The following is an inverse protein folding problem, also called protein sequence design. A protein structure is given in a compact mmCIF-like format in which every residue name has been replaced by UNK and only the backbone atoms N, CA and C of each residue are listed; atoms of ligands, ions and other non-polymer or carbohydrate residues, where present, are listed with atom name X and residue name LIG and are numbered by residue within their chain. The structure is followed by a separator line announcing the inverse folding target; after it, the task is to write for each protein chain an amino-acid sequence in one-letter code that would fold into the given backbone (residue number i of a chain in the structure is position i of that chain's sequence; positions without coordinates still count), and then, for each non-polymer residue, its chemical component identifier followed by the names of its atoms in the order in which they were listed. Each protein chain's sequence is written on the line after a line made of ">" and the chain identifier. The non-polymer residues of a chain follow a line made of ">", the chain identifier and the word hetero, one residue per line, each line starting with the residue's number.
data_IF_061293755199
#
_entry.id   IF_061293755199
#
_cell.length_a   1.000
_cell.length_b   1.000
_cell.length_c   1.000
_cell.angle_alpha   90.00
_cell.angle_beta   90.00
_cell.angle_gamma   90.00
#
_symmetry.space_group_name_H-M   'P 1'
#
loop_
_entity.id
_entity.type
_entity.pdbx_description
1 polymer ?
#
# COMPACT_ATOMS: atom_id res chain seq x y z
N UNK A 1 8.52 -10.66 -1.21
CA UNK A 1 7.41 -11.58 -1.39
C UNK A 1 7.00 -11.71 -2.62
N UNK A 2 6.38 -12.63 -2.43
CA UNK A 2 6.26 -13.68 -4.08
C UNK A 2 4.75 -13.96 -4.57
N UNK A 3 4.01 -13.46 -3.96
CA UNK A 3 2.79 -13.20 -4.23
C UNK A 3 1.76 -12.14 -2.76
N UNK A 4 0.64 -12.51 -3.11
CA UNK A 4 -0.72 -11.58 -2.54
C UNK A 4 -1.79 -12.47 -1.94
N UNK A 5 -1.36 -13.91 -1.87
CA UNK A 5 -2.05 -14.93 -1.17
C UNK A 5 -2.49 -14.98 -0.12
N UNK A 6 -4.02 -15.21 0.84
CA UNK A 6 -4.11 -15.11 1.82
C UNK A 6 -3.09 -15.70 2.87
N UNK A 7 -2.46 -16.88 2.63
CA UNK A 7 -1.63 -17.32 3.62
C UNK A 7 -0.45 -16.64 3.72
N UNK A 8 -0.15 -16.20 2.45
CA UNK A 8 1.90 -15.39 2.17
C UNK A 8 1.15 -14.32 3.02
N UNK A 9 0.16 -13.16 2.93
CA UNK A 9 0.09 -12.03 3.82
C UNK A 9 -0.47 -12.47 5.49
N UNK A 10 -0.96 -13.47 5.59
CA UNK A 10 -1.04 -13.86 6.84
C UNK A 10 0.59 -14.08 7.50
N UNK A 11 0.98 -15.29 6.96
CA UNK A 11 2.34 -15.58 7.44
C UNK A 11 3.65 -14.12 7.41
N UNK A 12 3.64 -13.64 6.48
CA UNK A 12 4.76 -12.76 5.96
C UNK A 12 4.44 -11.08 6.80
N UNK A 13 3.59 -10.92 6.56
CA UNK A 13 3.03 -9.85 7.02
C UNK A 13 1.94 -9.61 8.21
N UNK A 14 1.33 -9.99 8.63
CA UNK A 14 0.16 -10.11 9.54
C UNK A 14 0.88 -10.74 10.91
N UNK A 15 1.30 -11.98 10.93
CA UNK A 15 1.84 -12.49 12.17
C UNK A 15 3.43 -11.89 12.89
N UNK A 16 4.31 -10.85 12.16
CA UNK A 16 5.80 -10.40 12.36
C UNK A 16 5.05 -9.21 12.86
N UNK A 17 4.02 -8.19 12.58
CA UNK A 17 3.34 -7.14 12.58
C UNK A 17 2.87 -7.19 13.97
N UNK A 18 1.87 -8.80 14.47
CA UNK A 18 1.36 -9.16 15.90
C UNK A 18 2.40 -9.17 16.93
N UNK A 19 4.00 -9.10 16.67
CA UNK A 19 4.80 -9.03 17.61
C UNK A 19 4.58 -10.30 19.17
N UNK A 20 4.92 -11.81 17.64
CA UNK A 20 4.43 -12.71 18.90
C UNK A 20 2.62 -12.86 19.31
N UNK A 21 1.78 -12.32 18.84
CA UNK A 21 0.76 -12.17 19.24
C UNK A 21 0.71 -11.10 20.52
N UNK A 22 1.09 -10.50 20.64
CA UNK A 22 1.09 -9.38 21.80
C UNK A 22 0.50 -8.37 21.47
N UNK A 23 0.34 -8.18 20.26
CA UNK A 23 -0.52 -7.05 19.84
C UNK A 23 -1.83 -7.56 18.54
N UNK A 24 -2.65 -6.86 18.62
CA UNK A 24 -3.77 -6.90 17.82
C UNK A 24 -3.57 -6.18 16.35
N UNK A 25 -3.99 -6.49 15.39
CA UNK A 25 -3.64 -6.01 13.95
C UNK A 25 -4.86 -6.12 13.76
N UNK A 26 -6.07 -4.67 13.90
CA UNK A 26 -7.01 -4.80 12.92
C UNK A 26 -6.67 -4.28 11.53
N UNK A 27 -6.41 -3.46 11.03
CA UNK A 27 -5.60 -2.65 9.95
C UNK A 27 -4.22 -2.62 9.49
N UNK A 28 -4.00 -3.10 8.18
CA UNK A 28 -2.85 -2.84 7.71
C UNK A 28 -2.76 -2.29 6.70
N UNK A 29 -1.70 -1.11 6.38
CA UNK A 29 -1.33 -0.21 5.50
C UNK A 29 0.07 -1.12 4.51
N UNK A 30 -0.36 -0.61 3.30
CA UNK A 30 0.45 -1.50 2.14
C UNK A 30 0.62 0.26 1.69
N UNK A 31 2.50 0.58 1.72
CA UNK A 31 2.68 1.44 0.71
C UNK A 31 3.65 1.59 -0.34
N UNK A 32 3.02 1.68 -1.30
CA UNK A 32 3.92 1.00 -3.16
C UNK A 32 4.05 1.76 -3.52
N UNK A 33 5.51 1.75 -4.59
CA UNK A 33 5.17 2.88 -5.78
C UNK A 33 4.34 3.11 -6.74
N UNK A 34 3.86 3.97 -7.32
CA UNK A 34 2.88 3.96 -8.14
C UNK A 34 2.66 2.99 -8.82
N UNK A 35 4.25 3.38 -9.94
CA UNK A 35 4.41 2.13 -10.96
C UNK A 35 4.31 0.90 -10.68
N UNK A 36 4.27 0.22 -9.56
CA UNK A 36 4.53 -1.36 -8.75
C UNK A 36 3.29 -1.57 -8.95
N UNK A 37 2.35 -0.42 -8.34
CA UNK A 37 0.86 -0.45 -7.98
C UNK A 37 0.21 -1.41 -9.17
N UNK A 38 0.22 0.05 -10.08
CA UNK A 38 -0.07 -0.29 -11.48
C UNK A 38 -0.13 -1.74 -12.15
N UNK A 39 1.43 -1.86 -12.24
CA UNK A 39 2.18 -3.25 -12.67
C UNK A 39 2.21 -4.61 -12.52
N UNK A 40 1.83 -4.29 -10.88
CA UNK A 40 1.85 -5.65 -10.32
C UNK A 40 0.52 -6.02 -9.36
N UNK A 41 0.00 -4.70 -8.33
CA UNK A 41 -0.80 -4.71 -7.76
C UNK A 41 -2.17 -4.81 -7.99
N UNK A 42 -2.67 -3.45 -8.71
CA UNK A 42 -3.73 -3.37 -9.22
C UNK A 42 -5.00 -4.80 -9.76
N UNK A 43 -3.58 -5.44 -10.71
CA UNK A 43 -4.55 -6.77 -11.68
C UNK A 43 -4.75 -7.93 -10.51
N UNK A 44 -4.36 -7.75 -9.27
CA UNK A 44 -3.87 -8.92 -7.85
C UNK A 44 -5.15 -8.57 -7.30
N UNK A 45 -5.68 -7.11 -6.76
CA UNK A 45 -6.53 -6.41 -6.06
C UNK A 45 -7.72 -6.19 -6.62
N UNK A 46 -7.95 -6.28 -8.28
CA UNK A 46 -9.13 -5.91 -8.61
C UNK A 46 -10.04 -6.92 -8.76
N UNK A 47 -11.44 -7.03 -8.37
CA UNK A 47 -11.93 -8.16 -8.76
C UNK A 47 -13.44 -7.75 -9.24
N UNK A 48 -13.74 -9.00 -9.80
CA UNK A 48 -15.51 -8.70 -10.48
C UNK A 48 -16.35 -8.87 -10.01
N UNK A 49 -17.48 -8.01 -9.57
CA UNK A 49 -18.45 -8.78 -8.78
C UNK A 49 -19.35 -9.39 -9.52
N UNK A 50 -20.33 -9.68 -8.38
CA UNK A 50 -21.50 -10.62 -9.60
C UNK A 50 -22.49 -9.80 -10.51
N UNK A 51 -22.41 -8.36 -10.01
CA UNK A 51 -23.50 -7.21 -10.98
C UNK A 51 -22.30 -6.84 -12.00
N UNK A 52 -21.84 -7.48 -12.55
CA UNK A 52 -20.74 -7.22 -13.60
C UNK A 52 -19.87 -5.77 -13.32
N UNK A 53 -19.83 -5.37 -12.00
CA UNK A 53 -18.84 -4.26 -11.90
C UNK A 53 -17.63 -4.46 -11.19
N UNK A 54 -16.08 -3.68 -11.47
CA UNK A 54 -14.88 -3.61 -10.76
C UNK A 54 -14.75 -3.44 -9.81
N UNK A 55 -14.40 -4.04 -8.21
CA UNK A 55 -13.91 -3.56 -7.26
C UNK A 55 -12.27 -3.38 -7.07
N UNK A 56 -12.20 -1.99 -6.67
CA UNK A 56 -10.51 -1.98 -6.37
C UNK A 56 -9.68 -1.90 -5.29
N UNK A 57 -8.77 -2.39 -5.35
CA UNK A 57 -7.87 -2.28 -4.18
C UNK A 57 -8.32 -2.98 -2.99
N UNK A 58 -8.69 -4.73 -3.38
CA UNK A 58 -9.54 -5.38 -2.49
C UNK A 58 -8.28 -6.67 -1.96
N UNK A 59 -8.13 -6.07 -0.66
CA UNK A 59 -7.09 -7.22 -0.34
C UNK A 59 -7.71 -8.57 0.44
N UNK A 60 -7.16 -9.58 0.18
CA UNK A 60 -7.47 -11.13 1.43
C UNK A 60 -7.60 -10.40 2.81
N UNK A 61 -6.79 -9.53 3.24
CA UNK A 61 -6.50 -9.20 4.59
C UNK A 61 -7.30 -7.67 5.25
N UNK A 62 -7.07 -7.44 6.40
CA UNK A 62 -7.92 -6.11 6.38
C UNK A 62 -6.77 -5.18 6.47
N UNK A 63 -7.02 -3.89 5.11
CA UNK A 63 -5.97 -3.26 4.69
C UNK A 63 -5.90 -2.59 3.86
N UNK A 64 -5.45 -1.95 3.96
CA UNK A 64 -5.46 -0.42 2.54
C UNK A 64 -4.34 -0.25 1.64
N UNK A 65 -4.50 -0.31 0.52
CA UNK A 65 -2.81 -0.14 -0.21
C UNK A 65 -2.98 1.95 -0.31
N UNK A 66 -1.76 2.37 -0.62
CA UNK A 66 -1.27 3.89 -0.69
C UNK A 66 -0.37 3.87 -1.55
N UNK A 67 -0.36 4.66 -2.94
CA UNK A 67 0.28 4.67 -2.76
C UNK A 67 1.66 6.20 -3.01
N UNK A 68 2.68 5.84 -2.93
CA UNK A 68 3.80 7.44 -2.61
C UNK A 68 4.83 6.85 -3.38
N UNK A 69 5.04 7.99 -4.21
CA UNK A 69 6.46 8.23 -4.66
C UNK A 69 7.92 8.21 -4.25
N UNK A 70 7.72 8.42 -3.12
CA UNK A 70 8.89 7.87 -1.61
C UNK A 70 8.95 6.83 -1.13
N UNK A 71 8.05 5.91 -1.87
CA UNK A 71 8.71 4.46 -1.74
C UNK A 71 9.53 4.06 -3.30
N UNK A 72 10.65 3.51 -3.04
CA UNK A 72 11.35 2.91 -4.23
C UNK A 72 11.04 1.95 -4.95
N UNK A 73 10.95 1.76 -6.36
CA UNK A 73 10.23 1.19 -6.95
C UNK A 73 10.97 -0.52 -6.38
N UNK A 74 10.09 -1.42 -6.75
CA UNK A 74 10.34 -2.52 -6.11
C UNK A 74 10.32 -2.87 -4.94
N UNK A 75 9.71 -2.24 -4.09
CA UNK A 75 9.75 -1.93 -2.31
C UNK A 75 8.19 -2.02 -1.96
N UNK A 76 7.72 -2.17 -1.51
CA UNK A 76 6.17 -2.06 -0.41
C UNK A 76 7.20 -2.11 1.20
N UNK A 77 6.00 -1.36 1.68
CA UNK A 77 6.24 -1.07 3.61
C UNK A 77 5.10 -1.48 3.79
N UNK A 78 5.03 -2.44 4.81
CA UNK A 78 3.50 -2.63 5.20
C UNK A 78 3.74 -2.52 6.80
N UNK A 79 2.71 -1.93 7.07
CA UNK A 79 2.56 -1.37 8.97
C UNK A 79 1.47 -1.06 9.15
N UNK A 80 1.57 -0.94 10.71
CA UNK A 80 0.39 -0.64 11.62
C UNK A 80 0.09 1.24 11.48
N UNK A 81 -0.60 2.06 11.06
CA UNK A 81 -0.64 3.23 10.86
C UNK A 81 -0.48 3.77 11.84
N UNK A 82 -1.60 3.38 13.02
CA UNK A 82 -1.71 3.76 14.47
C UNK A 82 -0.66 4.37 15.24
N UNK A 83 0.54 2.86 14.98
CA UNK A 83 1.77 2.70 15.47
C UNK A 83 3.13 3.79 15.01
N UNK A 84 2.45 4.81 14.05
CA UNK A 84 3.38 5.89 13.82
C UNK A 84 2.96 7.09 14.41
N UNK A 85 3.79 7.64 15.22
CA UNK A 85 3.58 8.97 15.79
C UNK A 85 4.62 10.18 15.10
N UNK A 86 3.90 11.21 14.59
CA UNK A 86 4.31 12.63 14.29
C UNK A 86 4.19 13.81 15.24
N UNK A 87 5.24 14.36 15.00
CA UNK A 87 5.43 15.36 16.28
C UNK A 87 5.20 16.48 15.12
N UNK A 88 4.48 17.79 15.06
CA UNK A 88 4.70 19.10 14.39
C UNK A 88 4.69 19.95 15.53
N UNK A 89 5.79 20.65 14.78
CA UNK A 89 6.45 21.98 16.06
C UNK A 89 4.98 23.48 16.11
N UNK A 90 5.48 23.73 16.43
CA UNK A 90 4.69 25.42 16.76
C UNK A 90 4.22 25.49 15.75
N UNK A 91 3.28 26.27 15.21
CA UNK A 91 2.41 26.45 13.58
C UNK A 91 3.31 27.19 12.87
N UNK A 92 2.77 27.09 11.56
CA UNK A 92 3.49 28.22 10.43
C UNK A 92 3.53 29.63 11.11
N UNK A 93 5.38 29.91 11.14
CA UNK A 93 5.24 31.64 11.17
C UNK A 93 5.52 31.68 9.66
N UNK A 94 5.01 33.07 9.32
CA UNK A 94 5.60 33.67 8.81
C UNK A 94 6.40 35.01 8.71
N UNK A 95 7.72 34.56 8.43
CA UNK A 95 8.57 35.98 8.77
C UNK A 95 8.44 36.69 7.48
N UNK A 96 8.97 37.93 7.31
CA UNK A 96 8.95 39.02 6.46
C UNK A 96 10.66 39.56 6.72
N UNK A 97 11.13 39.89 5.51
CA UNK A 97 12.31 40.77 5.50
C UNK A 97 12.00 42.07 4.15
N UNK A 98 11.85 43.24 4.80
CA UNK A 98 11.77 44.15 3.59
C UNK A 98 13.52 44.38 3.42
N UNK A 99 14.79 44.16 4.31
CA UNK A 99 15.96 44.83 3.67
C UNK A 99 16.74 43.49 3.13
N UNK A 100 15.80 42.48 2.96
CA UNK A 100 17.37 41.46 2.18
C UNK A 100 17.13 41.52 0.58
N UNK A 101 16.20 41.88 0.29
CA UNK A 101 16.32 42.56 -1.75
C UNK A 101 15.68 44.00 -1.58
N UNK A 102 16.21 44.85 -0.54
CA UNK A 102 15.75 45.65 -0.40
C UNK A 102 16.25 46.76 -2.10
N UNK A 103 17.37 46.59 -2.80
CA UNK A 103 17.66 47.43 -4.24
C UNK A 103 16.75 46.82 -5.22
N UNK A 104 15.69 45.66 -4.93
CA UNK A 104 14.73 45.03 -6.25
C UNK A 104 13.84 45.32 -5.88
N UNK A 105 13.17 46.56 -4.78
CA UNK A 105 11.97 46.47 -4.31
C UNK A 105 11.08 45.10 -3.85
N UNK A 106 12.04 44.62 -3.38
CA UNK A 106 10.94 42.96 -3.35
C UNK A 106 10.98 42.82 -1.48
N UNK A 107 9.89 42.13 -1.73
CA UNK A 107 9.98 41.96 0.04
C UNK A 107 9.80 40.56 0.44
N UNK A 108 10.85 39.69 1.14
CA UNK A 108 10.99 38.15 1.03
C UNK A 108 10.14 37.72 2.08
N UNK A 109 8.78 36.52 2.35
CA UNK A 109 8.82 35.85 2.61
C UNK A 109 9.24 34.48 3.36
N UNK A 110 8.97 34.41 4.45
CA UNK A 110 10.22 33.10 4.36
C UNK A 110 8.48 32.34 5.82
N UNK A 111 8.91 30.91 5.30
CA UNK A 111 8.07 30.16 6.48
C UNK A 111 9.06 28.90 6.49
N UNK A 112 8.92 28.74 7.56
CA UNK A 112 9.64 27.25 8.56
C UNK A 112 8.28 26.91 9.23
N UNK A 113 8.73 25.53 8.94
CA UNK A 113 7.67 24.26 9.52
C UNK A 113 8.25 23.23 10.39
N UNK A 114 8.59 22.66 11.26
CA UNK A 114 9.41 21.60 11.77
C UNK A 114 8.37 20.49 12.10
N UNK A 115 8.66 19.13 11.45
CA UNK A 115 8.32 18.03 11.68
C UNK A 115 9.09 17.08 11.88
N UNK A 116 8.92 16.23 12.78
CA UNK A 116 9.18 14.66 13.07
C UNK A 116 7.96 13.51 12.80
N UNK A 117 8.99 12.65 12.78
CA UNK A 117 7.68 10.80 12.26
C UNK A 117 8.59 10.07 12.78
N UNK A 118 8.07 9.44 13.51
CA UNK A 118 9.00 8.24 14.33
C UNK A 118 7.87 6.89 14.92
N UNK A 119 8.39 5.85 14.08
CA UNK A 119 7.22 4.58 14.56
C UNK A 119 7.75 4.58 16.23
N UNK A 120 5.97 3.51 16.68
CA UNK A 120 6.20 3.72 18.30
C UNK A 120 7.43 2.60 18.64
N UNK A 121 7.18 1.35 17.48
CA UNK A 121 8.71 0.44 18.07
C UNK A 121 9.13 0.21 16.81
N UNK A 122 9.60 -0.88 16.61
CA UNK A 122 10.43 -1.16 15.38
C UNK A 122 9.63 -2.12 14.38
N UNK A 123 8.99 -3.22 15.50
CA UNK A 123 8.39 -3.96 14.38
C UNK A 123 6.99 -3.33 13.96
N UNK A 124 6.60 -2.18 13.75
CA UNK A 124 5.60 -1.20 13.65
C UNK A 124 5.45 -1.67 11.96
N UNK A 125 6.31 -0.79 11.24
CA UNK A 125 6.63 -1.71 9.98
C UNK A 125 7.37 -2.28 9.67
N UNK A 126 7.31 -3.08 8.35
CA UNK A 126 7.68 -3.72 7.55
C UNK A 126 8.53 -3.45 5.92
N UNK A 127 9.75 -3.57 5.73
CA UNK A 127 9.93 -3.53 4.44
C UNK A 127 9.59 -4.51 3.17
N UNK A 128 9.00 -4.70 2.34
CA UNK A 128 9.12 -6.38 1.68
C UNK A 128 9.76 -5.85 0.12
N UNK A 129 11.05 -6.59 -0.48
CA UNK A 129 11.17 -6.73 -1.76
C UNK A 129 10.19 -7.65 -2.31
N UNK A 130 9.51 -6.60 -3.22
CA UNK A 130 8.21 -7.12 -4.52
C UNK A 130 8.42 -6.82 -5.99
N UNK A 131 9.90 -7.24 -6.20
CA UNK A 131 10.52 -6.74 -7.77
C UNK A 131 10.50 -8.06 -7.98
N UNK A 132 9.95 -9.48 -7.62
CA UNK A 132 9.31 -10.71 -7.96
C UNK A 132 8.03 -10.84 -7.71
N UNK A 133 7.59 -10.16 -7.17
CA UNK A 133 6.15 -10.44 -7.23
C UNK A 133 5.46 -11.06 -8.37
N UNK A 134 4.90 -11.84 -8.60
CA UNK A 134 3.81 -12.19 -9.36
C UNK A 134 2.31 -11.57 -9.78
N UNK A 135 2.17 -10.77 -10.23
CA UNK A 135 0.64 -10.50 -10.87
C UNK A 135 -0.25 -11.34 -10.63
N UNK A 136 -0.83 -12.52 -9.39
CA UNK A 136 -1.78 -13.43 -9.77
C UNK A 136 -2.85 -12.32 -10.17
N UNK A 137 -3.46 -12.78 -11.06
CA UNK A 137 -4.95 -12.68 -11.33
C UNK A 137 -6.20 -13.34 -10.15
N UNK A 138 -7.08 -12.63 -9.24
CA UNK A 138 -7.35 -12.76 -8.64
C UNK A 138 -8.26 -14.49 -8.86
N UNK A 139 -7.88 -15.29 -8.24
CA UNK A 139 -8.32 -16.41 -8.86
C UNK A 139 -10.12 -16.99 -8.81
N UNK A 140 -10.45 -16.02 -7.64
CA UNK A 140 -11.84 -16.21 -7.57
C UNK A 140 -13.22 -15.78 -8.65
N UNK A 141 -12.02 -14.52 -9.45
CA UNK A 141 -13.34 -14.60 -10.70
C UNK A 141 -13.18 -15.33 -11.98
N UNK A 142 -12.28 -15.62 -12.17
CA UNK A 142 -12.60 -16.32 -13.55
C UNK A 142 -13.81 -17.29 -13.59
N UNK A 143 -14.75 -17.00 -14.13
CA UNK A 143 -15.51 -18.35 -14.69
C UNK A 143 -14.83 -19.46 -14.61
N UNK A 144 -14.83 -20.76 -13.92
CA UNK A 144 -14.14 -21.66 -13.65
C UNK A 144 -13.74 -22.41 -15.20
N UNK A 145 -12.34 -22.45 -15.52
CA UNK A 145 -12.04 -23.29 -16.97
C UNK A 145 -12.55 -24.24 -16.98
N UNK A 146 -12.67 -24.92 -14.82
CA UNK A 146 -13.70 -26.12 -14.96
C UNK A 146 -14.68 -26.69 -15.41
N UNK A 147 -15.77 -25.04 -15.67
CA UNK A 147 -16.63 -25.33 -16.47
C UNK A 147 -16.66 -25.66 -17.68
N UNK A 148 -15.81 -24.89 -18.28
CA UNK A 148 -15.66 -24.99 -20.39
C UNK A 148 -14.84 -26.46 -20.33
N UNK A 149 -14.24 -26.67 -19.71
CA UNK A 149 -13.49 -28.51 -19.85
C UNK A 149 -14.69 -29.20 -19.18
N UNK A 150 -15.40 -29.01 -18.96
CA UNK A 150 -16.37 -30.00 -18.84
C UNK A 150 -17.79 -30.26 -19.90
N UNK A 151 -18.05 -28.85 -20.06
CA UNK A 151 -18.56 -28.82 -21.50
C UNK A 151 -17.85 -28.96 -22.75
N UNK A 152 -16.39 -28.65 -22.68
CA UNK A 152 -15.58 -29.25 -23.82
C UNK A 152 -16.21 -31.02 -23.87
N UNK A 153 -15.75 -31.10 -22.59
CA UNK A 153 -15.72 -32.74 -22.89
C UNK A 153 -16.99 -33.23 -23.20
N UNK A 154 -17.80 -33.24 -22.70
CA UNK A 154 -19.12 -33.23 -22.77
C UNK A 154 -19.61 -33.42 -24.17
N UNK A 155 -19.46 -32.19 -25.10
CA UNK A 155 -19.63 -32.41 -26.53
C UNK A 155 -18.71 -33.40 -27.35
N UNK A 156 -17.51 -33.66 -27.05
CA UNK A 156 -16.38 -34.79 -27.30
C UNK A 156 -16.85 -36.00 -27.67
N UNK A 157 -18.41 -36.05 -26.28
CA UNK A 157 -18.39 -37.33 -26.23
C UNK A 157 -19.90 -38.11 -26.70
N UNK A 158 -20.60 -37.14 -27.94
CA UNK A 158 -21.69 -37.12 -28.86
C UNK A 158 -21.17 -36.96 -30.69
#
# INVERSE_FOLDING_TARGET
>A
LTDLLPATLGKNVIAPLTKEGKRNVTQVLLIVNPLDYWEKLFGATTILNANGTYAHGVLPIPGKIVTSVAVPKGKMVAGVARNYFMAIGSGQKIEYSDHYKFLEDERTYLTKQYANGKPKDNDSFLLFDISSLNPHLNIFNQPTQAAELEVASTRAKK
#
